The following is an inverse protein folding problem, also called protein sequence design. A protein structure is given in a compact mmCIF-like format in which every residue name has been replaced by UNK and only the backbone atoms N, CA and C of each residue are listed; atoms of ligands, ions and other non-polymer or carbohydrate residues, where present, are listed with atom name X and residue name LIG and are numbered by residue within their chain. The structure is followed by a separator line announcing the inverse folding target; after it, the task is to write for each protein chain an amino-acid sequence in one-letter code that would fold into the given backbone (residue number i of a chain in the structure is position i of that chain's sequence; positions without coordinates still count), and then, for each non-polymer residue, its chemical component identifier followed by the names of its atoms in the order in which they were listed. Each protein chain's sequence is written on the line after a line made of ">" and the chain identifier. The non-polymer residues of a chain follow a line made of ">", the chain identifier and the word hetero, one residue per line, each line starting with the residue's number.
data_IF_936124861474
#
_entry.id   IF_936124861474
#
_cell.length_a   1.000
_cell.length_b   1.000
_cell.length_c   1.000
_cell.angle_alpha   90.00
_cell.angle_beta   90.00
_cell.angle_gamma   90.00
#
_symmetry.space_group_name_H-M   'P 1'
#
loop_
_entity.id
_entity.type
_entity.pdbx_description
1 polymer ?
#
# COMPACT_ATOMS: atom_id res chain seq x y z
N UNK A 1 -26.82 53.70 -33.08
CA UNK A 1 -27.38 52.81 -32.97
C UNK A 1 -27.44 52.20 -31.84
N UNK A 2 -28.75 51.24 -31.85
CA UNK A 2 -29.09 51.16 -30.08
C UNK A 2 -28.65 49.80 -29.46
N UNK A 3 -28.32 50.28 -28.45
CA UNK A 3 -27.95 48.96 -27.57
C UNK A 3 -29.25 48.44 -26.77
N UNK A 4 -29.32 47.29 -27.14
CA UNK A 4 -30.48 46.82 -26.33
C UNK A 4 -30.58 46.15 -24.75
N UNK A 5 -30.90 46.61 -23.96
CA UNK A 5 -30.94 46.35 -22.42
C UNK A 5 -32.05 45.22 -22.66
N UNK A 6 -30.93 43.92 -22.01
CA UNK A 6 -32.05 42.67 -21.58
C UNK A 6 -32.16 42.54 -20.07
N UNK A 7 -33.61 42.67 -19.29
CA UNK A 7 -34.06 42.54 -18.23
C UNK A 7 -34.49 41.48 -17.90
N UNK A 8 -32.90 40.90 -17.00
CA UNK A 8 -33.68 39.69 -16.23
C UNK A 8 -34.62 39.80 -14.91
N UNK A 9 -35.43 39.24 -15.15
CA UNK A 9 -36.93 39.14 -14.30
C UNK A 9 -36.17 37.65 -13.24
N UNK A 10 -35.79 38.67 -11.82
CA UNK A 10 -35.64 37.42 -10.95
C UNK A 10 -37.08 37.19 -10.35
N UNK A 11 -37.22 35.45 -10.71
CA UNK A 11 -38.67 35.21 -10.41
C UNK A 11 -38.56 34.60 -8.91
N UNK A 12 -39.02 34.99 -7.45
CA UNK A 12 -38.68 34.94 -6.59
C UNK A 12 -39.71 33.75 -6.26
N UNK A 13 -39.57 32.63 -6.20
CA UNK A 13 -40.14 31.34 -5.72
C UNK A 13 -40.09 30.99 -4.38
N UNK A 14 -41.33 31.38 -3.87
CA UNK A 14 -41.65 31.55 -2.28
C UNK A 14 -42.16 29.81 -2.22
N UNK A 15 -41.03 29.50 -1.83
CA UNK A 15 -41.23 27.43 -1.19
C UNK A 15 -42.10 27.89 0.09
N UNK A 16 -43.72 27.45 0.17
CA UNK A 16 -44.74 27.60 0.95
C UNK A 16 -44.42 26.23 1.94
N UNK A 17 -43.70 25.98 2.29
CA UNK A 17 -43.48 24.82 3.70
C UNK A 17 -45.00 24.32 4.27
N UNK A 18 -46.30 23.38 3.33
CA UNK A 18 -46.84 22.53 4.48
C UNK A 18 -45.98 21.90 5.18
N UNK A 19 -46.27 22.47 6.04
CA UNK A 19 -45.99 21.37 7.60
C UNK A 19 -46.96 20.16 7.37
N UNK A 20 -47.14 18.69 7.39
CA UNK A 20 -47.98 17.51 7.79
C UNK A 20 -47.77 17.71 8.75
N UNK A 21 -48.99 17.69 9.42
CA UNK A 21 -49.26 17.45 10.51
C UNK A 21 -49.01 15.72 10.91
N UNK A 22 -48.01 15.36 11.45
CA UNK A 22 -48.22 14.15 12.10
C UNK A 22 -49.24 13.61 12.76
N UNK A 23 -49.93 12.73 11.69
CA UNK A 23 -50.88 12.19 12.49
C UNK A 23 -50.84 10.79 13.76
N UNK A 24 -51.44 11.52 15.02
CA UNK A 24 -51.00 10.56 15.83
C UNK A 24 -51.69 8.93 16.12
N UNK A 25 -50.10 8.41 16.73
CA UNK A 25 -49.94 6.86 16.23
C UNK A 25 -51.03 6.58 16.66
N UNK A 26 -51.63 5.37 16.02
CA UNK A 26 -52.54 4.42 16.58
C UNK A 26 -52.49 3.57 18.18
N UNK A 27 -53.69 3.38 18.16
CA UNK A 27 -53.73 3.05 19.77
C UNK A 27 -53.40 1.26 19.84
N UNK A 28 -52.29 1.02 20.28
CA UNK A 28 -51.57 -0.37 20.10
C UNK A 28 -50.48 -0.31 19.88
N UNK A 29 -49.59 0.96 19.27
CA UNK A 29 -48.15 0.97 19.36
C UNK A 29 -47.09 1.27 21.26
N UNK A 30 -46.72 0.19 21.25
CA UNK A 30 -45.79 0.47 22.78
C UNK A 30 -44.95 1.04 22.49
N UNK A 31 -44.84 2.55 23.10
CA UNK A 31 -43.75 2.84 22.80
C UNK A 31 -42.29 2.39 22.56
N UNK A 32 -41.59 2.28 21.97
CA UNK A 32 -40.02 2.07 21.50
C UNK A 32 -39.14 2.67 23.06
N UNK A 33 -38.28 1.84 23.54
CA UNK A 33 -37.88 2.77 24.40
C UNK A 33 -37.21 3.35 23.66
N UNK A 34 -36.61 4.64 24.32
CA UNK A 34 -35.57 5.62 23.43
C UNK A 34 -34.23 5.02 23.74
N UNK A 35 -33.71 5.20 22.21
CA UNK A 35 -32.26 4.68 21.93
C UNK A 35 -31.31 5.47 23.05
N UNK A 36 -30.93 4.51 24.08
CA UNK A 36 -30.28 4.67 25.21
C UNK A 36 -28.84 4.67 24.24
N UNK A 37 -27.93 5.50 23.84
CA UNK A 37 -26.71 6.37 23.09
C UNK A 37 -26.16 5.54 24.30
N UNK A 38 -25.35 4.47 24.37
CA UNK A 38 -24.53 4.19 25.16
C UNK A 38 -23.24 4.94 25.15
N UNK A 39 -22.68 5.87 26.04
CA UNK A 39 -21.66 6.50 26.35
C UNK A 39 -20.30 6.15 25.36
N UNK A 40 -19.97 5.08 25.38
CA UNK A 40 -19.18 4.52 25.12
C UNK A 40 -18.87 3.81 23.27
N UNK A 41 -20.70 3.96 23.14
CA UNK A 41 -20.77 4.21 21.63
C UNK A 41 -20.46 5.06 20.79
N UNK A 42 -21.24 6.29 21.47
CA UNK A 42 -20.60 7.60 21.21
C UNK A 42 -18.92 8.23 21.39
N UNK A 43 -18.43 7.52 22.05
CA UNK A 43 -17.10 7.11 22.29
C UNK A 43 -16.54 6.75 21.49
N UNK A 44 -16.76 5.59 21.32
CA UNK A 44 -15.93 4.79 20.19
C UNK A 44 -16.46 5.33 18.85
N UNK A 45 -17.69 6.06 18.64
CA UNK A 45 -17.88 6.47 17.15
C UNK A 45 -17.09 7.36 17.10
N UNK A 46 -17.31 8.66 17.68
CA UNK A 46 -15.84 9.71 17.77
C UNK A 46 -14.85 9.15 17.24
N UNK A 47 -13.53 8.15 17.76
CA UNK A 47 -12.46 7.66 17.82
C UNK A 47 -12.50 7.46 16.40
N UNK A 48 -13.58 6.47 15.76
CA UNK A 48 -14.00 6.00 14.50
C UNK A 48 -13.56 7.09 13.70
N UNK A 49 -14.38 8.10 13.61
CA UNK A 49 -14.26 9.43 12.58
C UNK A 49 -13.13 10.19 12.90
N UNK A 50 -12.66 10.42 13.64
CA UNK A 50 -11.21 10.96 13.84
C UNK A 50 -9.97 10.14 13.54
N UNK A 51 -10.01 9.01 13.66
CA UNK A 51 -9.60 7.75 12.08
C UNK A 51 -10.03 7.98 11.28
N UNK A 52 -10.65 8.29 11.06
CA UNK A 52 -11.52 8.19 9.18
C UNK A 52 -10.71 9.44 8.77
N UNK A 53 -11.42 10.53 9.31
CA UNK A 53 -10.58 12.32 8.85
C UNK A 53 -9.56 11.66 8.88
N UNK A 54 -8.38 11.48 9.98
CA UNK A 54 -6.71 11.41 9.92
C UNK A 54 -6.13 10.87 8.69
N UNK A 55 -7.04 9.57 8.33
CA UNK A 55 -6.26 8.59 7.24
C UNK A 55 -6.85 9.42 5.31
N UNK A 56 -7.79 10.14 5.52
CA UNK A 56 -8.78 11.18 4.57
C UNK A 56 -7.53 12.59 4.25
N UNK A 57 -7.07 12.76 5.31
CA UNK A 57 -6.34 14.10 5.12
C UNK A 57 -4.92 13.87 4.71
N UNK A 58 -4.21 12.74 5.39
CA UNK A 58 -3.10 12.36 5.18
C UNK A 58 -3.10 10.47 4.37
N UNK A 59 -3.97 10.30 3.24
CA UNK A 59 -4.17 9.18 2.71
C UNK A 59 -2.81 8.30 2.09
N UNK A 60 -1.92 9.37 1.59
CA UNK A 60 -0.95 8.55 1.44
C UNK A 60 0.43 8.33 2.35
N UNK A 61 0.01 8.59 3.50
CA UNK A 61 1.08 9.02 4.57
C UNK A 61 2.07 9.60 4.33
N UNK A 62 2.45 10.75 3.75
CA UNK A 62 3.30 11.58 3.35
C UNK A 62 4.04 12.06 4.41
N UNK A 63 3.61 12.37 5.82
CA UNK A 63 4.55 12.33 6.79
C UNK A 63 5.71 11.39 7.43
N UNK A 64 5.17 9.90 6.80
CA UNK A 64 5.67 8.79 7.45
C UNK A 64 7.30 9.06 7.90
N UNK A 65 8.03 9.66 6.48
CA UNK A 65 9.29 9.48 6.28
C UNK A 65 9.79 10.98 6.38
N UNK A 66 9.48 12.11 6.17
CA UNK A 66 9.90 13.36 6.15
C UNK A 66 10.83 14.18 7.01
N UNK A 67 10.95 13.03 8.32
CA UNK A 67 11.83 13.21 8.88
C UNK A 67 13.23 12.93 9.18
N UNK A 68 12.89 11.64 8.86
CA UNK A 68 14.04 10.63 8.44
C UNK A 68 14.86 11.19 7.38
N UNK A 69 13.76 11.40 5.85
CA UNK A 69 14.36 12.31 4.90
C UNK A 69 15.05 13.44 4.51
N UNK A 70 14.94 13.69 5.72
CA UNK A 70 15.38 15.68 5.74
C UNK A 70 16.82 14.97 6.47
N UNK A 71 16.99 14.33 6.91
CA UNK A 71 18.53 13.79 7.56
C UNK A 71 19.45 13.34 6.44
N UNK A 72 19.05 13.30 5.17
CA UNK A 72 19.35 12.16 4.50
C UNK A 72 20.26 13.25 3.64
N UNK A 73 21.93 12.95 4.13
CA UNK A 73 22.38 13.28 3.29
C UNK A 73 22.68 13.16 1.31
N UNK A 74 22.87 14.10 0.58
CA UNK A 74 23.12 13.99 -0.99
C UNK A 74 24.02 12.41 -0.77
N UNK A 75 24.14 11.58 -1.45
CA UNK A 75 24.75 10.97 -1.59
C UNK A 75 26.13 10.92 -2.12
N UNK A 76 26.97 10.50 -1.73
CA UNK A 76 28.34 9.99 -2.57
C UNK A 76 28.45 9.70 -3.69
N UNK A 77 29.73 10.54 -4.69
CA UNK A 77 29.41 9.76 -6.12
C UNK A 77 29.67 8.21 -6.41
N UNK A 78 30.30 7.40 -5.39
CA UNK A 78 30.79 5.72 -5.63
C UNK A 78 29.55 5.38 -4.74
N UNK A 79 28.96 6.10 -4.15
CA UNK A 79 27.93 5.52 -2.96
C UNK A 79 26.17 4.38 -3.62
N UNK A 80 26.34 3.38 -3.59
CA UNK A 80 25.44 2.40 -4.18
C UNK A 80 24.08 2.58 -3.40
N UNK A 81 23.81 3.97 -3.18
CA UNK A 81 22.02 3.91 -2.34
C UNK A 81 20.97 2.85 -3.04
N UNK A 82 20.09 2.42 -2.58
CA UNK A 82 18.96 1.93 -2.79
C UNK A 82 18.05 2.16 -1.79
N UNK A 83 16.90 2.15 -2.79
CA UNK A 83 15.64 2.52 -1.86
C UNK A 83 15.12 1.12 -1.84
N UNK A 84 14.21 0.43 -0.85
CA UNK A 84 13.27 -0.48 -0.98
C UNK A 84 12.08 0.26 -0.88
N UNK A 85 11.51 0.05 -1.85
CA UNK A 85 9.75 0.96 -1.56
C UNK A 85 8.96 -0.28 -1.44
N UNK A 86 8.08 -0.36 -0.77
CA UNK A 86 7.05 -1.04 -0.55
C UNK A 86 6.07 -1.04 0.94
N UNK A 87 5.13 -2.22 1.39
CA UNK A 87 4.34 -2.02 2.26
C UNK A 87 4.67 -2.41 3.72
N UNK A 88 3.98 -3.54 4.34
CA UNK A 88 4.24 -3.68 5.75
C UNK A 88 5.21 -5.06 5.51
N UNK A 89 5.69 -5.83 4.49
CA UNK A 89 6.56 -6.68 4.59
C UNK A 89 8.39 -5.95 4.58
N UNK A 90 8.47 -4.51 3.40
CA UNK A 90 9.21 -4.15 4.05
C UNK A 90 9.35 -2.70 5.21
N UNK A 91 8.27 -2.36 5.14
CA UNK A 91 8.31 -1.78 7.09
C UNK A 91 8.97 -2.05 8.18
N UNK A 92 8.33 -3.83 7.95
CA UNK A 92 8.74 -4.91 9.33
C UNK A 92 10.26 -4.92 8.92
N UNK A 93 10.96 -5.56 8.50
CA UNK A 93 11.96 -5.64 7.46
C UNK A 93 12.96 -4.68 8.28
N UNK A 94 12.72 -3.25 7.68
CA UNK A 94 13.47 -2.10 7.80
C UNK A 94 13.38 -1.76 9.45
N UNK A 95 13.09 -2.74 10.17
CA UNK A 95 12.57 -2.24 11.92
C UNK A 95 13.89 -2.69 12.91
N UNK A 96 14.73 -2.18 13.57
CA UNK A 96 15.68 -3.22 14.31
C UNK A 96 15.71 -4.22 14.62
N UNK A 97 14.42 -4.67 15.80
CA UNK A 97 14.04 -5.86 16.58
C UNK A 97 13.85 -7.31 15.10
N UNK A 98 13.26 -7.18 14.19
CA UNK A 98 13.10 -8.16 13.13
C UNK A 98 14.70 -8.81 12.80
N UNK A 99 15.40 -8.09 11.57
CA UNK A 99 16.85 -9.21 11.06
C UNK A 99 17.32 -7.61 10.55
N UNK A 100 18.73 -7.85 11.11
CA UNK A 100 19.58 -6.64 10.24
C UNK A 100 19.11 -5.90 8.96
N UNK A 101 18.73 -5.21 9.09
CA UNK A 101 18.26 -4.61 7.10
C UNK A 101 19.35 -4.69 6.46
N UNK A 102 20.51 -5.12 5.76
CA UNK A 102 21.27 -5.03 4.93
C UNK A 102 22.43 -4.21 5.37
N UNK A 103 23.20 -4.91 6.57
CA UNK A 103 24.26 -4.40 7.56
C UNK A 103 25.23 -3.75 6.63
N UNK A 104 25.80 -2.80 6.40
CA UNK A 104 26.84 -2.19 6.05
C UNK A 104 26.61 -1.60 4.24
N UNK A 105 24.90 -1.73 4.34
CA UNK A 105 24.87 -1.17 2.86
C UNK A 105 24.36 -0.23 2.74
N UNK A 106 24.34 1.12 2.12
CA UNK A 106 23.75 1.92 2.14
C UNK A 106 22.34 1.98 1.73
N UNK A 107 21.37 1.09 1.58
CA UNK A 107 20.27 0.68 1.65
C UNK A 107 19.33 1.22 2.71
N UNK A 108 17.93 2.20 2.14
CA UNK A 108 17.17 2.72 2.82
C UNK A 108 15.81 1.85 2.83
N UNK A 109 14.93 1.46 3.70
CA UNK A 109 13.63 0.94 3.73
C UNK A 109 12.29 2.42 3.91
N UNK A 110 11.56 2.05 2.98
CA UNK A 110 10.18 2.88 2.50
C UNK A 110 9.04 2.50 2.71
N UNK A 111 8.96 1.30 3.77
CA UNK A 111 7.59 0.56 3.52
C UNK A 111 6.73 1.00 4.52
N UNK A 112 5.44 1.22 4.12
CA UNK A 112 4.62 1.84 4.99
C UNK A 112 3.49 0.67 4.85
N UNK A 113 3.40 -0.07 6.39
CA UNK A 113 2.27 -1.00 6.40
C UNK A 113 0.95 -1.00 6.20
N UNK A 114 0.26 -2.01 5.36
CA UNK A 114 -1.07 -1.83 4.80
C UNK A 114 -1.29 -0.96 3.63
N UNK A 115 -0.16 -0.39 2.80
CA UNK A 115 -0.03 0.51 2.17
C UNK A 115 -0.44 -0.36 0.61
N UNK A 116 -1.45 0.41 -0.62
CA UNK A 116 -1.51 -0.13 -1.74
C UNK A 116 -0.90 0.42 -2.79
N UNK A 117 -0.53 0.16 -3.90
CA UNK A 117 0.03 0.71 -5.29
C UNK A 117 0.11 2.37 -5.77
N UNK A 118 -1.09 3.21 -5.35
CA UNK A 118 -1.59 4.79 -5.51
C UNK A 118 -1.08 5.46 -4.32
N UNK A 119 -1.12 4.55 -3.07
CA UNK A 119 -0.92 5.20 -1.66
C UNK A 119 0.94 5.31 -1.82
N UNK A 120 1.71 4.36 -2.41
CA UNK A 120 3.34 4.57 -2.59
C UNK A 120 3.29 5.40 -4.17
N UNK A 121 2.39 5.36 -4.71
CA UNK A 121 2.92 6.33 -6.04
C UNK A 121 2.80 7.66 -5.73
N UNK A 122 1.85 7.94 -4.78
CA UNK A 122 1.72 9.77 -4.54
C UNK A 122 2.78 9.75 -3.61
N UNK A 123 3.72 8.66 -2.90
CA UNK A 123 4.91 9.08 -1.44
C UNK A 123 6.11 8.89 -2.74
N UNK A 124 6.07 8.29 -3.44
CA UNK A 124 7.12 8.02 -4.56
C UNK A 124 8.41 9.36 -4.43
N UNK A 125 8.30 10.23 -5.10
CA UNK A 125 9.25 11.52 -5.14
C UNK A 125 9.62 11.37 -3.76
N UNK A 126 8.89 11.95 -2.55
CA UNK A 126 9.84 12.43 -1.51
C UNK A 126 10.62 11.25 -1.41
N UNK A 127 10.04 9.77 -1.34
CA UNK A 127 10.49 8.62 -0.10
C UNK A 127 11.58 8.07 -0.91
N UNK A 128 11.71 7.86 -2.31
CA UNK A 128 12.60 7.82 -3.44
C UNK A 128 13.29 8.76 -4.33
N UNK A 129 12.79 9.50 -5.19
CA UNK A 129 13.61 10.32 -5.89
C UNK A 129 14.07 11.44 -5.26
N UNK A 130 13.92 11.85 -4.27
CA UNK A 130 14.47 13.27 -3.54
C UNK A 130 15.55 12.46 -2.76
N UNK A 131 15.78 11.10 -2.52
CA UNK A 131 16.87 10.71 -2.08
C UNK A 131 18.01 10.06 -2.57
N UNK A 132 17.68 10.35 -4.24
CA UNK A 132 18.41 9.86 -5.07
C UNK A 132 19.26 8.78 -5.51
N UNK A 133 18.56 7.52 -4.62
CA UNK A 133 19.11 6.62 -4.90
C UNK A 133 19.90 6.32 -6.42
N UNK A 134 20.45 5.12 -6.11
CA UNK A 134 21.12 4.25 -7.58
C UNK A 134 20.03 3.11 -8.36
N UNK A 135 18.79 2.36 -7.30
CA UNK A 135 18.63 1.54 -7.83
C UNK A 135 17.09 1.88 -6.95
N UNK A 136 16.04 1.51 -7.07
CA UNK A 136 14.80 1.06 -6.08
C UNK A 136 14.04 -0.10 -6.29
N UNK A 137 14.35 -0.95 -4.94
CA UNK A 137 13.32 -1.87 -5.03
C UNK A 137 11.91 -2.07 -4.62
N UNK A 138 11.05 -2.79 -5.44
CA UNK A 138 9.65 -1.91 -5.71
C UNK A 138 9.16 -3.72 -5.13
N UNK A 139 8.42 -3.38 -3.95
CA UNK A 139 7.54 -4.95 -3.10
C UNK A 139 6.22 -4.57 -2.97
N UNK A 140 4.95 -4.72 -3.86
CA UNK A 140 3.93 -3.85 -4.10
C UNK A 140 2.78 -5.11 -4.68
N UNK A 141 1.22 -4.93 -4.21
CA UNK A 141 0.49 -5.36 -4.70
C UNK A 141 -0.28 -6.52 -3.90
N UNK A 142 0.10 -6.83 -3.07
CA UNK A 142 -0.78 -8.24 -1.74
C UNK A 142 -1.45 -7.41 -1.06
N UNK A 143 -0.89 -5.91 -0.99
CA UNK A 143 -2.57 -5.17 0.01
C UNK A 143 -3.65 -4.35 -0.91
N UNK A 144 -3.52 -4.48 -2.14
CA UNK A 144 -4.35 -4.03 -3.73
C UNK A 144 -5.15 -5.32 -3.87
N UNK A 145 -4.36 -6.45 -4.05
CA UNK A 145 -5.42 -7.42 -4.20
C UNK A 145 -6.09 -8.02 -2.84
N UNK A 146 -5.61 -7.46 -1.80
CA UNK A 146 -6.86 -7.67 -0.35
C UNK A 146 -7.79 -6.58 -0.28
N UNK A 147 -7.61 -5.43 -1.02
CA UNK A 147 -8.67 -4.00 -1.40
C UNK A 147 -8.40 -3.60 0.15
N UNK A 148 -7.40 -3.29 0.20
CA UNK A 148 -7.25 -2.62 1.80
C UNK A 148 -7.57 -1.20 1.23
N UNK A 149 -7.71 -0.37 0.30
CA UNK A 149 -8.02 0.97 -0.37
C UNK A 149 -9.79 1.11 -0.97
N UNK A 150 -9.75 -0.68 -0.93
CA UNK A 150 -11.24 -0.68 -1.98
C UNK A 150 -10.79 -1.95 -3.21
N UNK A 151 -11.74 -2.54 -3.69
CA UNK A 151 -11.44 -2.95 -4.70
C UNK A 151 -10.46 -2.46 -6.16
N UNK A 152 -10.05 -3.44 -6.23
CA UNK A 152 -8.66 -2.41 -7.47
C UNK A 152 -8.28 -3.82 -8.59
N UNK A 153 -8.39 -3.48 -9.82
CA UNK A 153 -8.21 -4.86 -10.63
C UNK A 153 -6.75 -4.74 -10.98
N UNK A 154 -6.33 -6.04 -11.61
CA UNK A 154 -5.14 -6.29 -11.75
C UNK A 154 -4.65 -4.85 -12.91
N UNK A 155 -5.04 -4.72 -13.42
CA UNK A 155 -4.58 -3.97 -14.58
C UNK A 155 -4.08 -2.47 -13.85
N UNK A 156 -4.69 -1.99 -12.95
CA UNK A 156 -4.72 -0.94 -11.79
C UNK A 156 -3.38 -0.56 -11.23
N UNK A 157 -3.54 -1.92 -10.83
CA UNK A 157 -1.94 -2.65 -9.80
C UNK A 157 -0.70 -2.30 -10.76
N UNK A 158 -1.06 -3.02 -11.93
CA UNK A 158 -0.20 -2.78 -13.27
C UNK A 158 0.30 -1.62 -13.45
N UNK A 159 -0.79 -0.38 -13.10
CA UNK A 159 -0.68 0.33 -14.47
C UNK A 159 0.33 1.15 -13.38
N UNK A 160 -0.52 1.04 -11.81
CA UNK A 160 0.89 2.04 -10.64
C UNK A 160 1.93 1.39 -10.54
N UNK A 161 2.21 0.34 -11.01
CA UNK A 161 3.56 -0.64 -10.96
C UNK A 161 4.48 -0.07 -11.98
N UNK A 162 3.93 -0.20 -13.35
CA UNK A 162 4.46 0.73 -14.49
C UNK A 162 4.82 2.11 -14.12
N UNK A 163 3.89 3.13 -13.86
CA UNK A 163 4.02 4.54 -13.79
C UNK A 163 5.10 4.55 -12.94
N UNK A 164 5.44 3.83 -11.36
CA UNK A 164 6.30 3.91 -10.71
C UNK A 164 8.01 3.89 -11.33
N UNK A 165 7.72 2.75 -11.74
CA UNK A 165 9.31 2.15 -12.64
C UNK A 165 9.29 3.39 -14.08
N UNK A 166 8.72 3.63 -14.39
CA UNK A 166 8.33 4.63 -15.29
C UNK A 166 9.56 5.95 -14.98
N UNK A 167 8.85 6.12 -13.75
CA UNK A 167 9.29 7.76 -13.18
C UNK A 167 10.25 7.41 -12.45
N UNK A 168 10.95 6.38 -11.96
CA UNK A 168 12.24 6.09 -11.28
C UNK A 168 12.89 6.14 -12.61
N UNK A 169 12.96 5.58 -13.75
CA UNK A 169 14.11 5.35 -14.99
C UNK A 169 13.88 7.26 -15.24
N UNK A 170 12.85 7.35 -15.33
CA UNK A 170 12.67 9.24 -15.93
C UNK A 170 14.02 9.88 -15.36
N UNK A 171 14.85 9.46 -13.96
CA UNK A 171 15.25 10.26 -13.06
C UNK A 171 16.65 9.58 -12.95
N UNK A 172 16.61 8.73 -13.82
CA UNK A 172 18.19 7.62 -13.78
C UNK A 172 18.62 6.22 -13.06
N UNK A 173 16.79 6.47 -12.33
CA UNK A 173 17.15 5.12 -11.43
C UNK A 173 16.96 4.01 -11.55
N UNK A 174 17.77 2.83 -11.26
CA UNK A 174 17.74 1.35 -12.39
C UNK A 174 16.05 1.24 -10.80
N UNK A 175 15.50 0.44 -11.90
CA UNK A 175 13.80 -0.37 -11.09
C UNK A 175 14.63 -1.98 -11.16
N UNK A 176 13.93 -2.20 -9.69
CA UNK A 176 14.01 -3.91 -9.51
C UNK A 176 13.01 -3.67 -9.17
N UNK A 177 11.74 -4.66 -9.79
CA UNK A 177 10.31 -5.09 -9.75
C UNK A 177 10.59 -6.30 -8.73
N UNK A 178 10.15 -6.63 -7.48
CA UNK A 178 9.97 -7.74 -6.65
C UNK A 178 8.66 -8.99 -7.11
N UNK A 179 8.49 -9.95 -7.24
CA UNK A 179 7.36 -10.61 -7.25
C UNK A 179 6.78 -10.30 -6.05
N UNK A 180 5.46 -10.59 -5.86
CA UNK A 180 4.82 -10.44 -4.55
C UNK A 180 4.68 -12.03 -4.05
N UNK A 181 4.92 -12.14 -2.51
CA UNK A 181 4.85 -12.92 -1.84
C UNK A 181 3.91 -14.00 -1.85
N UNK A 182 3.64 -15.53 -2.03
CA UNK A 182 2.51 -16.61 -1.61
C UNK A 182 2.32 -16.33 -0.05
N UNK A 183 0.90 -16.51 0.02
CA UNK A 183 0.15 -16.72 1.49
C UNK A 183 -0.30 -17.79 2.37
N UNK A 184 -0.29 -18.25 3.09
CA UNK A 184 -0.86 -19.31 3.52
C UNK A 184 -2.14 -19.35 4.32
N UNK A 185 -2.93 -20.05 4.87
CA UNK A 185 -4.18 -20.36 5.61
C UNK A 185 -3.64 -21.26 6.87
N UNK A 186 -4.15 -20.90 8.38
CA UNK A 186 -3.69 -20.92 10.02
C UNK A 186 -3.05 -20.40 10.41
N UNK A 187 -2.08 -19.48 9.59
CA UNK A 187 -1.39 -18.33 10.73
C UNK A 187 -2.44 -18.00 11.42
N UNK A 188 -1.74 -17.03 12.72
CA UNK A 188 -3.08 -16.94 13.76
C UNK A 188 -2.40 -15.28 14.19
N UNK A 189 -3.74 -14.43 14.14
CA UNK A 189 -3.19 -13.40 14.46
C UNK A 189 -2.66 -12.77 16.32
N UNK A 190 -2.19 -11.55 16.51
CA UNK A 190 -2.19 -11.52 18.24
C UNK A 190 -3.29 -11.77 19.26
N UNK A 191 -4.75 -12.35 18.71
CA UNK A 191 -5.30 -12.60 19.94
C UNK A 191 -5.40 -14.53 19.90
N UNK A 192 -4.58 -15.13 18.51
CA UNK A 192 -4.61 -16.35 18.41
C UNK A 192 -5.88 -16.98 17.68
N UNK A 193 -6.42 -15.97 16.85
CA UNK A 193 -7.52 -15.90 16.30
C UNK A 193 -7.11 -16.95 14.45
N UNK A 194 -6.88 -18.09 13.91
CA UNK A 194 -6.74 -18.32 13.14
C UNK A 194 -7.48 -17.35 11.86
N UNK A 195 -6.67 -17.22 10.50
CA UNK A 195 -6.03 -16.34 9.72
C UNK A 195 -6.71 -17.17 8.25
N UNK A 196 -7.56 -16.53 7.66
CA UNK A 196 -7.70 -17.11 6.54
C UNK A 196 -7.49 -15.84 5.23
N UNK A 197 -5.95 -16.10 4.82
CA UNK A 197 -5.62 -14.97 4.22
C UNK A 197 -5.56 -15.11 2.45
N UNK A 198 -6.03 -16.58 2.25
CA UNK A 198 -6.71 -16.80 0.75
C UNK A 198 -7.68 -16.43 0.38
N UNK A 199 -8.17 -15.86 1.31
CA UNK A 199 -10.03 -14.87 0.81
C UNK A 199 -10.05 -13.68 0.48
N UNK A 200 -8.77 -12.97 1.17
CA UNK A 200 -8.57 -11.51 0.58
C UNK A 200 -7.03 -11.47 -0.84
N UNK A 201 -6.37 -12.72 -0.59
CA UNK A 201 -5.40 -12.71 -1.40
C UNK A 201 -5.44 -14.41 -2.39
N UNK A 202 -6.28 -14.30 -2.75
CA UNK A 202 -6.47 -15.73 -3.63
C UNK A 202 -4.69 -15.63 -4.61
N UNK A 203 -4.54 -17.28 -4.32
CA UNK A 203 -3.28 -17.15 -5.03
C UNK A 203 -3.27 -17.38 -6.71
N UNK A 204 -3.92 -17.22 -7.38
CA UNK A 204 -4.60 -16.96 -8.37
C UNK A 204 -4.43 -15.62 -9.00
N UNK A 205 -4.61 -14.62 -8.33
CA UNK A 205 -4.47 -13.15 -8.69
C UNK A 205 -2.73 -12.88 -8.54
N UNK A 206 -2.32 -13.55 -7.15
CA UNK A 206 -0.79 -13.64 -6.77
C UNK A 206 -0.04 -13.98 -7.75
N UNK A 207 -0.44 -15.12 -8.67
CA UNK A 207 0.63 -15.66 -10.06
C UNK A 207 -0.09 -14.80 -10.68
N UNK A 208 -1.25 -14.47 -11.18
CA UNK A 208 -1.35 -13.16 -12.81
C UNK A 208 -0.54 -12.40 -12.56
N UNK A 209 -0.56 -11.55 -11.25
CA UNK A 209 0.04 -10.79 -11.11
C UNK A 209 1.85 -10.19 -11.17
N UNK A 210 2.53 -11.73 -10.85
CA UNK A 210 4.16 -12.20 -10.67
C UNK A 210 4.04 -12.07 -11.89
N UNK A 211 3.48 -12.96 -12.90
CA UNK A 211 3.60 -13.57 -14.12
C UNK A 211 3.73 -11.72 -14.82
N UNK A 212 2.67 -11.00 -14.87
CA UNK A 212 3.01 -9.42 -15.37
C UNK A 212 4.16 -9.11 -15.16
N UNK A 213 4.35 -8.97 -13.85
CA UNK A 213 5.51 -8.15 -13.34
C UNK A 213 7.05 -8.61 -13.87
N UNK A 214 6.97 -9.97 -13.93
CA UNK A 214 7.92 -10.59 -14.85
C UNK A 214 8.01 -10.33 -15.92
N UNK A 215 6.88 -10.97 -16.73
CA UNK A 215 6.81 -9.98 -18.41
C UNK A 215 7.26 -8.66 -18.38
N UNK A 216 6.48 -7.79 -17.61
CA UNK A 216 6.90 -6.34 -18.25
C UNK A 216 8.34 -5.68 -17.94
N UNK A 217 9.22 -6.65 -16.73
CA UNK A 217 10.29 -6.54 -16.29
C UNK A 217 11.25 -7.20 -17.43
N UNK A 218 10.98 -7.92 -18.15
CA UNK A 218 11.92 -8.39 -19.23
C UNK A 218 11.66 -7.13 -20.40
N UNK A 219 10.52 -6.95 -21.08
CA UNK A 219 9.78 -6.10 -21.75
C UNK A 219 10.80 -4.77 -21.52
N UNK A 220 10.79 -4.46 -20.53
CA UNK A 220 11.44 -3.23 -20.76
C UNK A 220 13.07 -2.93 -19.85
N UNK A 221 14.08 -3.92 -19.81
CA UNK A 221 15.01 -4.32 -19.26
C UNK A 221 14.72 -3.87 -17.95
N UNK A 222 14.13 -4.11 -17.08
CA UNK A 222 14.15 -4.29 -15.67
C UNK A 222 14.34 -5.46 -14.62
N UNK A 223 15.23 -5.42 -13.80
CA UNK A 223 15.46 -6.66 -13.53
C UNK A 223 14.15 -7.17 -12.41
N UNK A 224 14.22 -8.43 -12.69
CA UNK A 224 12.97 -9.40 -12.00
C UNK A 224 13.50 -9.82 -10.48
N UNK A 225 13.21 -9.76 -9.71
CA UNK A 225 13.56 -10.13 -8.33
C UNK A 225 12.54 -11.28 -8.18
N UNK A 226 12.79 -12.21 -7.73
CA UNK A 226 12.04 -13.40 -7.99
C UNK A 226 12.12 -14.58 -6.35
N UNK A 227 11.22 -13.41 -5.52
CA UNK A 227 10.91 -14.12 -3.97
C UNK A 227 9.99 -15.32 -3.98
N UNK A 228 8.93 -15.09 -5.12
CA UNK A 228 8.12 -16.26 -5.14
C UNK A 228 8.42 -18.01 -4.89
N UNK A 229 9.43 -17.89 -5.55
CA UNK A 229 10.28 -19.36 -5.92
C UNK A 229 10.74 -19.75 -5.01
N UNK A 230 11.38 -19.03 -3.89
CA UNK A 230 12.19 -19.57 -3.10
C UNK A 230 11.04 -19.65 -1.72
N UNK A 231 9.93 -18.69 -2.03
CA UNK A 231 9.42 -19.02 -0.63
C UNK A 231 7.97 -19.81 -1.02
N UNK A 232 7.69 -20.10 -1.81
CA UNK A 232 6.86 -20.92 -2.10
C UNK A 232 7.17 -21.93 -1.49
N UNK A 233 5.66 -23.46 -0.88
CA UNK A 233 5.22 -24.38 -1.46
C UNK A 233 5.19 -25.42 -2.39
N UNK A 234 5.31 -26.86 -2.53
CA UNK A 234 5.23 -27.63 -3.45
C UNK A 234 3.44 -27.73 -4.19
N UNK A 235 2.69 -26.99 -3.04
CA UNK A 235 1.50 -26.53 -3.09
C UNK A 235 0.81 -25.30 -3.85
N UNK A 236 1.77 -24.22 -3.39
CA UNK A 236 2.10 -23.15 -4.47
C UNK A 236 1.26 -22.02 -3.04
N UNK A 237 1.69 -22.58 -1.62
CA UNK A 237 1.79 -21.19 -0.21
C UNK A 237 3.02 -21.07 0.06
N UNK A 238 2.92 -20.27 0.81
CA UNK A 238 3.95 -19.69 1.44
C UNK A 238 4.63 -20.99 2.41
N UNK A 239 5.45 -21.05 2.30
CA UNK A 239 6.40 -21.88 3.73
C UNK A 239 5.92 -21.56 4.89
N UNK A 240 5.43 -22.62 5.76
CA UNK A 240 4.98 -22.01 6.51
C UNK A 240 5.69 -21.76 7.94
N UNK A 241 6.82 -22.67 8.23
CA UNK A 241 8.39 -22.15 8.68
C UNK A 241 9.00 -20.00 8.68
N UNK A 242 8.20 -19.67 7.55
CA UNK A 242 8.95 -18.68 6.59
C UNK A 242 7.92 -17.42 7.37
N UNK A 243 6.98 -17.37 8.12
CA UNK A 243 5.91 -16.79 8.59
C UNK A 243 5.32 -17.03 9.49
N UNK A 244 4.45 -16.70 10.62
CA UNK A 244 3.95 -16.95 11.79
C UNK A 244 2.78 -16.90 11.50
N UNK A 245 2.10 -15.60 10.80
CA UNK A 245 0.46 -15.44 10.01
C UNK A 245 0.13 -15.43 8.89
N UNK A 246 1.04 -16.38 7.93
CA UNK A 246 0.47 -16.42 7.08
C UNK A 246 0.74 -15.53 5.85
N UNK A 247 1.37 -14.37 6.44
CA UNK A 247 1.82 -13.36 5.39
C UNK A 247 2.81 -12.66 5.66
N UNK A 248 3.33 -11.95 6.48
CA UNK A 248 4.60 -11.41 7.25
C UNK A 248 5.67 -12.52 7.40
N UNK A 249 7.09 -12.37 6.72
CA UNK A 249 8.20 -13.05 6.50
C UNK A 249 8.31 -12.88 7.94
N UNK A 250 8.99 -13.92 8.91
CA UNK A 250 9.88 -14.12 10.25
C UNK A 250 10.76 -13.82 9.54
N UNK A 251 11.82 -14.16 10.58
CA UNK A 251 13.52 -14.23 10.72
C UNK A 251 14.19 -14.62 9.44
N UNK A 252 13.62 -15.89 9.44
CA UNK A 252 14.00 -16.88 8.51
C UNK A 252 13.51 -16.27 7.03
N UNK A 253 12.06 -16.17 6.67
CA UNK A 253 12.01 -15.74 5.74
C UNK A 253 12.43 -14.64 5.36
N UNK A 254 13.10 -13.64 5.98
CA UNK A 254 13.59 -12.56 5.86
C UNK A 254 15.27 -13.05 5.07
N UNK A 255 15.84 -13.96 5.84
CA UNK A 255 17.28 -14.55 5.60
C UNK A 255 17.43 -14.99 4.00
N UNK A 256 15.87 -15.83 3.76
CA UNK A 256 15.73 -16.08 2.29
C UNK A 256 15.45 -15.08 1.56
N UNK A 257 14.88 -13.70 1.87
CA UNK A 257 14.82 -12.92 0.68
C UNK A 257 16.29 -11.94 0.73
N UNK A 258 16.77 -11.65 1.77
CA UNK A 258 18.01 -11.09 1.80
C UNK A 258 19.47 -11.19 0.24
N UNK A 259 19.89 -12.60 0.51
CA UNK A 259 20.59 -12.69 -0.79
C UNK A 259 19.87 -12.49 -2.33
N UNK A 260 18.44 -12.77 -2.35
CA UNK A 260 18.24 -12.68 -3.54
C UNK A 260 18.15 -11.06 -4.13
N UNK A 261 17.76 -10.40 -3.12
CA UNK A 261 17.66 -9.20 -3.32
C UNK A 261 19.10 -8.03 -3.62
N UNK A 262 20.21 -8.73 -2.64
CA UNK A 262 21.20 -8.46 -2.84
C UNK A 262 21.89 -8.68 -4.30
N UNK A 263 21.69 -10.07 -5.02
CA UNK A 263 22.08 -10.43 -6.06
C UNK A 263 21.40 -9.79 -6.87
N UNK A 264 19.86 -9.34 -7.04
CA UNK A 264 19.22 -8.71 -8.04
C UNK A 264 19.41 -7.10 -7.81
N UNK A 265 20.12 -6.29 -6.79
CA UNK A 265 20.69 -4.88 -6.59
C UNK A 265 22.39 -5.03 -7.69
N UNK A 266 22.83 -6.22 -6.89
CA UNK A 266 23.69 -6.54 -7.77
C UNK A 266 24.02 -6.51 -9.61
N UNK A 267 23.05 -7.35 -10.29
CA UNK A 267 22.77 -7.33 -11.25
C UNK A 267 22.19 -5.76 -11.71
N UNK A 268 21.28 -4.99 -11.23
CA UNK A 268 20.46 -3.99 -11.70
C UNK A 268 22.08 -2.94 -11.37
N UNK A 269 22.69 -2.77 -10.88
CA UNK A 269 23.96 -1.84 -10.74
C UNK A 269 24.91 -1.91 -11.63
N UNK A 270 25.25 -3.47 -12.34
CA UNK A 270 26.27 -3.53 -13.25
C UNK A 270 26.02 -3.21 -14.54
N UNK A 271 24.48 -3.28 -14.87
CA UNK A 271 24.17 -2.52 -16.19
C UNK A 271 24.26 -1.54 -16.36
N UNK A 272 25.28 -0.97 -17.13
CA UNK A 272 25.93 0.28 -17.83
C UNK A 272 25.37 1.01 -18.47
N UNK A 273 23.80 0.68 -19.22
CA UNK A 273 23.35 1.17 -20.20
C UNK A 273 21.88 2.03 -19.22
#
# INVERSE_FOLDING_TARGET
>A
MNPRFIWLSMLYLFLVGTFSAQTPPSPGQTPQPPISCDCRDLANARNQIARMEGTLNNWPNLARYRDANSKITPPAEDENRVVFMGDSITDIWAQPQMAPFFPGRPYIGRGISGQTTPQMLLRFRPDVIALQPKAVVILAGTNDIAGNTGPMSLEDIEGNLASMSEFARSHGIKVILASVLPVYDGGHNGDGKEIIMTDRRPPEKILALNDWIKKYSADNNIVYLDYISAMVDDKGFLKRDLSEDGLHPNRKGYDVMAPLADKAIASALADKR
#
